data_IF_295748345302
#
_entry.id   IF_295748345302
#
_cell.length_a   1.000
_cell.length_b   1.000
_cell.length_c   1.000
_cell.angle_alpha   90.00
_cell.angle_beta   90.00
_cell.angle_gamma   90.00
#
_symmetry.space_group_name_H-M   'P 1'
#
loop_
_entity.id
_entity.type
_entity.pdbx_description
1 polymer ?
#
# COMPACT_ATOMS: atom_id res chain seq x y z
N UNK A 1 22.68 5.61 -48.55
CA UNK A 1 21.84 3.76 -47.90
C UNK A 1 22.59 4.19 -46.39
N UNK A 2 20.85 4.15 -45.52
CA UNK A 2 20.97 3.36 -44.31
C UNK A 2 21.49 2.34 -43.62
N UNK A 3 22.12 2.81 -42.60
CA UNK A 3 22.52 0.90 -42.19
C UNK A 3 21.41 0.81 -41.48
N UNK A 4 21.29 -0.43 -42.04
CA UNK A 4 20.09 -1.67 -41.15
C UNK A 4 20.79 -1.75 -39.76
N UNK A 5 19.79 -1.40 -38.95
CA UNK A 5 20.26 -1.97 -37.12
C UNK A 5 19.56 -3.02 -36.81
N UNK A 6 20.36 -3.97 -36.03
CA UNK A 6 20.30 -4.89 -35.16
C UNK A 6 19.36 -4.96 -34.33
N UNK A 7 18.83 -5.74 -33.66
CA UNK A 7 17.54 -5.51 -32.96
C UNK A 7 18.32 -5.05 -31.50
N UNK A 8 19.34 -5.20 -30.82
CA UNK A 8 20.60 -5.04 -30.20
C UNK A 8 21.08 -3.46 -30.05
N UNK A 9 20.45 -2.88 -31.58
CA UNK A 9 20.99 -1.42 -31.43
C UNK A 9 19.88 -0.37 -30.68
N UNK A 10 18.29 -1.21 -30.42
CA UNK A 10 17.38 -0.38 -30.55
C UNK A 10 17.52 -0.40 -29.00
N UNK A 11 17.89 0.98 -28.46
CA UNK A 11 18.13 1.92 -27.35
C UNK A 11 16.59 1.08 -26.05
N UNK A 12 16.00 0.44 -26.16
CA UNK A 12 14.52 -0.02 -25.41
C UNK A 12 14.96 0.78 -23.99
N UNK A 13 14.06 1.70 -23.63
CA UNK A 13 14.16 2.90 -22.46
C UNK A 13 12.99 1.81 -21.88
N UNK A 14 13.52 0.60 -20.92
CA UNK A 14 12.45 0.24 -19.65
C UNK A 14 11.92 1.11 -19.31
N UNK A 15 10.91 1.38 -18.91
CA UNK A 15 10.77 2.06 -17.68
C UNK A 15 10.24 1.64 -16.79
N UNK A 16 11.18 1.26 -16.23
CA UNK A 16 10.56 0.89 -14.39
C UNK A 16 10.09 1.36 -13.53
N UNK A 17 8.48 1.11 -12.98
CA UNK A 17 7.76 2.02 -12.28
C UNK A 17 7.96 1.59 -11.22
N UNK A 18 8.46 2.36 -10.39
CA UNK A 18 8.17 2.01 -8.99
C UNK A 18 6.80 1.29 -8.23
N UNK A 19 7.10 -0.03 -8.37
CA UNK A 19 5.29 -0.09 -7.63
C UNK A 19 5.26 0.00 -6.09
N UNK A 20 4.12 1.37 -6.21
CA UNK A 20 4.06 1.44 -4.83
C UNK A 20 2.90 0.92 -4.27
N UNK A 21 3.58 -0.16 -3.11
CA UNK A 21 2.78 -1.35 -2.82
C UNK A 21 2.22 -0.57 -1.31
N UNK A 22 0.73 -0.27 -1.11
CA UNK A 22 0.37 0.30 -0.37
C UNK A 22 0.17 -0.45 0.91
N UNK A 23 0.70 -0.67 1.91
CA UNK A 23 1.02 -1.58 3.00
C UNK A 23 -0.45 -1.68 3.78
N UNK A 24 -0.99 -2.96 4.23
CA UNK A 24 -2.03 -2.63 4.61
C UNK A 24 -2.50 -2.44 5.86
N UNK A 25 -1.61 -1.84 6.66
CA UNK A 25 -2.07 -0.60 7.60
C UNK A 25 -1.98 0.77 7.13
N UNK A 26 -2.10 1.38 5.88
CA UNK A 26 -2.01 2.85 5.38
C UNK A 26 -3.70 2.36 4.85
N UNK A 27 -3.88 1.26 4.03
CA UNK A 27 -5.26 0.82 3.53
C UNK A 27 -6.58 0.81 4.35
N UNK A 28 -6.16 0.52 5.72
CA UNK A 28 -7.15 0.24 6.76
C UNK A 28 -7.44 1.74 7.87
N UNK A 29 -6.07 2.80 7.70
CA UNK A 29 -5.83 3.62 8.39
C UNK A 29 -7.13 4.64 9.19
N UNK A 30 -7.91 4.88 8.10
CA UNK A 30 -9.36 5.68 7.91
C UNK A 30 -10.32 4.95 9.02
N UNK A 31 -10.42 3.48 8.33
CA UNK A 31 -11.42 3.12 8.58
C UNK A 31 -11.30 2.35 10.36
N UNK A 32 -10.12 2.09 10.78
CA UNK A 32 -9.16 1.80 12.23
C UNK A 32 -9.75 3.12 13.31
N UNK A 33 -9.65 4.02 12.50
CA UNK A 33 -9.69 5.44 13.28
C UNK A 33 -11.39 5.97 13.51
N UNK A 34 -12.27 5.74 12.60
CA UNK A 34 -13.24 5.78 12.96
C UNK A 34 -14.54 4.41 13.40
N UNK A 35 -13.61 3.20 13.61
CA UNK A 35 -13.84 2.46 14.46
C UNK A 35 -13.62 2.55 16.05
N UNK A 36 -12.21 3.11 16.28
CA UNK A 36 -12.13 2.96 17.49
C UNK A 36 -12.54 4.38 18.04
N UNK A 37 -13.31 5.76 17.25
CA UNK A 37 -13.86 6.66 17.88
C UNK A 37 -15.22 6.11 18.37
N UNK A 38 -16.10 5.28 17.67
CA UNK A 38 -17.45 4.56 18.16
C UNK A 38 -16.95 3.36 19.14
N UNK A 39 -15.87 3.62 20.08
CA UNK A 39 -15.81 2.94 20.65
C UNK A 39 -15.02 1.64 21.14
N UNK A 40 -15.25 1.32 19.73
CA UNK A 40 -13.90 -0.08 19.66
C UNK A 40 -13.18 -0.43 19.79
N UNK A 41 -12.60 -1.95 20.75
CA UNK A 41 -11.33 -2.19 21.29
C UNK A 41 -10.48 -2.58 19.89
N UNK A 42 -8.82 -3.09 19.72
CA UNK A 42 -8.25 -2.96 18.67
C UNK A 42 -8.43 -4.52 18.51
N UNK A 43 -9.12 -5.73 19.23
CA UNK A 43 -9.22 -6.71 19.02
C UNK A 43 -10.67 -6.54 17.96
N UNK A 44 -11.52 -5.65 18.67
CA UNK A 44 -13.07 -5.52 17.49
C UNK A 44 -12.53 -5.36 16.51
N UNK A 45 -11.90 -4.56 16.66
CA UNK A 45 -11.63 -3.68 14.81
C UNK A 45 -11.09 -4.43 14.02
N UNK A 46 -9.78 -5.42 14.74
CA UNK A 46 -8.91 -6.71 14.33
C UNK A 46 -9.76 -7.82 13.36
N UNK A 47 -11.05 -7.87 14.60
CA UNK A 47 -11.68 -9.49 13.64
C UNK A 47 -12.67 -8.27 12.42
N UNK A 48 -13.27 -7.67 13.15
CA UNK A 48 -13.70 -6.64 12.05
C UNK A 48 -13.63 -6.43 10.47
N UNK A 49 -12.40 -5.63 10.56
CA UNK A 49 -11.21 -5.76 9.64
C UNK A 49 -10.59 -6.72 8.80
N UNK A 50 -10.95 -8.26 9.18
CA UNK A 50 -9.67 -9.42 9.16
C UNK A 50 -8.42 -9.09 9.11
N UNK A 51 -7.92 -8.40 10.30
CA UNK A 51 -6.38 -7.89 10.08
C UNK A 51 -6.07 -9.00 10.99
N UNK A 52 -4.24 -8.63 11.62
CA UNK A 52 -4.13 -8.44 12.95
C UNK A 52 -4.20 -7.54 14.12
N UNK A 53 -3.99 -7.95 15.79
CA UNK A 53 -4.25 -6.95 16.10
C UNK A 53 -3.10 -5.45 16.13
N UNK A 54 -2.05 -6.15 15.56
CA UNK A 54 -0.61 -5.61 15.53
C UNK A 54 -0.99 -4.26 13.95
N UNK A 55 -1.44 -4.89 13.12
CA UNK A 55 -2.30 -4.30 11.80
C UNK A 55 -3.04 -2.81 12.51
N UNK A 56 -4.21 -3.80 13.42
CA UNK A 56 -5.07 -2.49 13.43
C UNK A 56 -4.67 -1.37 14.48
N UNK A 57 -3.33 -1.81 15.42
CA UNK A 57 -2.84 -0.59 15.92
C UNK A 57 -2.24 0.30 15.06
N UNK A 58 -1.33 -0.27 14.10
CA UNK A 58 -0.87 0.53 13.21
C UNK A 58 -1.29 1.40 12.18
N UNK A 59 -2.40 0.91 11.98
CA UNK A 59 -3.48 1.61 11.08
C UNK A 59 -4.13 2.89 12.24
N UNK A 60 -4.64 2.68 13.19
CA UNK A 60 -4.95 3.90 14.01
C UNK A 60 -3.96 4.66 14.05
N UNK A 61 -2.38 4.38 14.54
CA UNK A 61 -1.25 5.35 14.79
C UNK A 61 -0.82 6.34 13.31
N UNK A 62 -1.25 5.52 12.10
CA UNK A 62 -1.19 6.10 10.82
C UNK A 62 -1.73 7.72 10.95
N UNK A 63 -0.50 8.45 10.85
CA UNK A 63 -0.72 9.97 9.72
C UNK A 63 -0.22 9.64 8.75
N UNK A 64 -1.30 10.05 7.32
CA UNK A 64 -0.84 10.54 6.25
C UNK A 64 -0.27 11.99 6.51
N UNK A 65 1.35 12.13 6.14
CA UNK A 65 2.46 13.29 6.00
C UNK A 65 1.69 13.88 4.80
#
# INVERSE_FOLDING_TARGET
>A
MQPIRTAAEITAQIKIYPVRRIYLYQKYSQKAKELRLLGMSYEQIAKTLYISKKTAISAFKYKKL
#
